data_IF_936249776028
#
_entry.id   IF_936249776028
#
_cell.length_a   1.000
_cell.length_b   1.000
_cell.length_c   1.000
_cell.angle_alpha   90.00
_cell.angle_beta   90.00
_cell.angle_gamma   90.00
#
_symmetry.space_group_name_H-M   'P 1'
#
loop_
_entity.id
_entity.type
_entity.pdbx_description
1 polymer ?
#
# COMPACT_ATOMS: atom_id res chain seq x y z
N UNK A 1 -16.40 4.45 23.09
CA UNK A 1 -15.24 4.59 22.77
C UNK A 1 -14.49 6.17 22.52
N UNK A 2 -14.24 6.79 23.64
CA UNK A 2 -13.58 8.01 23.34
C UNK A 2 -12.38 8.18 22.55
N UNK A 3 -12.53 8.96 21.40
CA UNK A 3 -11.77 8.67 20.02
C UNK A 3 -10.86 10.01 20.71
N UNK A 4 -9.83 9.43 20.81
CA UNK A 4 -8.70 10.72 21.29
C UNK A 4 -7.58 11.17 20.08
N UNK A 5 -7.92 12.91 19.57
CA UNK A 5 -7.68 13.21 18.34
C UNK A 5 -5.73 13.31 18.86
N UNK A 6 -4.99 12.73 18.08
CA UNK A 6 -3.70 12.69 18.35
C UNK A 6 -2.56 13.47 17.26
N UNK A 7 -3.36 13.82 16.29
CA UNK A 7 -2.99 15.32 15.23
C UNK A 7 -3.72 16.20 15.08
N UNK A 8 -3.23 17.64 14.69
CA UNK A 8 -4.30 18.53 14.56
C UNK A 8 -5.52 18.31 13.09
N UNK A 9 -6.77 18.46 12.71
CA UNK A 9 -7.24 18.37 11.92
C UNK A 9 -6.48 19.17 10.24
N UNK A 10 -6.23 20.28 10.79
CA UNK A 10 -5.59 20.76 9.31
C UNK A 10 -3.87 20.35 8.89
N UNK A 11 -3.36 19.04 9.70
CA UNK A 11 -2.26 18.51 9.80
C UNK A 11 -2.47 17.05 8.66
N UNK A 12 -3.44 16.44 9.55
CA UNK A 12 -4.44 15.30 8.33
C UNK A 12 -4.95 15.78 7.16
N UNK A 13 -5.45 16.69 6.99
CA UNK A 13 -5.73 17.39 5.42
C UNK A 13 -4.73 17.92 4.44
N UNK A 14 -3.44 18.45 5.12
CA UNK A 14 -2.49 18.62 4.15
C UNK A 14 -1.54 17.12 4.21
N UNK A 15 -1.49 16.29 5.16
CA UNK A 15 -0.34 14.70 4.65
C UNK A 15 -1.71 14.17 3.55
N UNK A 16 -3.09 13.81 3.58
CA UNK A 16 -3.65 13.27 2.98
C UNK A 16 -3.66 12.94 1.30
N UNK A 17 -3.46 14.46 1.22
CA UNK A 17 -2.72 14.43 -0.41
C UNK A 17 -1.83 13.72 -0.97
N UNK A 18 -0.87 14.32 0.12
CA UNK A 18 0.92 13.57 -0.07
C UNK A 18 0.51 12.12 -0.03
N UNK A 19 -0.39 11.18 0.90
CA UNK A 19 -0.41 10.02 0.92
C UNK A 19 -0.90 9.57 -0.29
N UNK A 20 -2.15 10.17 -1.04
CA UNK A 20 -2.69 9.82 -2.16
C UNK A 20 -1.77 9.58 -3.61
N UNK A 21 -1.01 10.87 -3.58
CA UNK A 21 -0.15 10.65 -4.97
C UNK A 21 1.35 9.87 -4.68
N UNK A 22 1.25 9.39 -3.91
CA UNK A 22 1.94 8.49 -3.56
C UNK A 22 1.48 6.99 -3.98
N UNK A 23 0.53 6.79 -4.28
CA UNK A 23 -0.76 5.44 -4.78
C UNK A 23 -0.84 5.96 -6.35
N UNK A 24 -1.17 7.13 -6.50
CA UNK A 24 -1.56 7.42 -8.00
C UNK A 24 -0.96 7.98 -8.65
N UNK A 25 -0.16 8.45 -8.77
CA UNK A 25 1.06 8.71 -9.27
C UNK A 25 1.66 7.92 -10.09
N UNK A 26 2.54 7.83 -11.58
CA UNK A 26 3.33 6.65 -11.82
C UNK A 26 4.69 7.01 -11.53
N UNK A 27 4.88 7.84 -10.86
CA UNK A 27 5.96 8.03 -10.29
C UNK A 27 6.09 7.34 -8.71
N UNK A 28 5.06 7.14 -7.91
CA UNK A 28 4.29 6.83 -6.66
C UNK A 28 5.05 4.91 -6.55
N UNK A 29 5.81 4.89 -5.57
CA UNK A 29 6.06 3.92 -4.50
C UNK A 29 4.90 2.96 -4.52
N UNK A 30 3.57 2.98 -4.45
CA UNK A 30 2.57 2.15 -3.93
C UNK A 30 1.60 2.02 -5.20
N UNK A 31 2.01 2.25 -6.46
CA UNK A 31 1.03 2.42 -7.75
C UNK A 31 0.18 0.78 -8.12
N UNK A 32 0.52 0.22 -7.58
CA UNK A 32 -0.08 -1.28 -7.33
C UNK A 32 -1.15 -1.21 -6.56
N UNK A 33 -1.22 -0.22 -5.44
CA UNK A 33 -2.79 -0.07 -4.79
C UNK A 33 -3.52 0.86 -4.94
N UNK A 34 -3.17 1.30 -6.11
CA UNK A 34 -4.20 2.54 -7.11
C UNK A 34 -5.43 1.67 -7.57
N UNK A 35 -6.32 0.96 -6.59
CA UNK A 35 -7.09 0.62 -7.47
C UNK A 35 -8.42 1.47 -7.40
N UNK A 36 -8.93 1.31 -8.87
CA UNK A 36 -10.03 2.34 -9.02
C UNK A 36 -11.54 2.16 -8.17
N UNK A 37 -11.90 3.59 -8.34
CA UNK A 37 -13.23 3.92 -6.99
C UNK A 37 -12.93 3.85 -5.30
N UNK A 38 -11.58 3.38 -5.44
CA UNK A 38 -11.53 3.19 -3.85
C UNK A 38 -10.92 4.39 -2.97
N UNK A 39 -10.23 5.19 -3.93
CA UNK A 39 -9.50 6.23 -3.29
C UNK A 39 -8.54 6.07 -2.33
N UNK A 40 -7.37 5.13 -2.40
CA UNK A 40 -6.32 4.95 -1.85
C UNK A 40 -5.25 5.55 -1.70
N UNK A 41 -5.19 6.02 -0.40
CA UNK A 41 -3.50 6.63 0.08
C UNK A 41 -2.41 5.77 1.13
N UNK A 42 -1.41 6.19 0.67
CA UNK A 42 -0.39 5.31 2.13
C UNK A 42 0.37 5.64 1.72
N UNK A 43 0.99 4.77 2.88
CA UNK A 43 3.18 4.94 2.47
C UNK A 43 3.53 3.28 2.86
N UNK A 44 4.73 2.97 2.14
CA UNK A 44 5.95 1.89 2.13
C UNK A 44 6.47 2.60 2.98
N UNK A 45 6.86 0.97 3.57
CA UNK A 45 8.71 0.69 4.40
C UNK A 45 9.39 -0.83 3.99
N UNK A 46 10.41 -0.14 3.45
CA UNK A 46 11.11 -1.57 3.62
C UNK A 46 12.15 -1.57 3.83
N UNK A 47 12.18 -2.51 4.92
CA UNK A 47 13.48 -2.64 6.13
C UNK A 47 14.36 -3.64 5.90
N UNK A 48 15.49 -3.46 6.14
CA UNK A 48 16.71 -4.69 6.00
C UNK A 48 16.27 -4.92 7.53
N UNK A 49 16.40 -6.79 7.46
CA UNK A 49 16.64 -7.08 9.22
C UNK A 49 18.24 -7.36 9.91
N UNK A 50 18.14 -6.78 11.44
CA UNK A 50 19.26 -7.24 11.52
C UNK A 50 19.61 -8.54 11.90
N UNK A 51 20.58 -9.39 11.80
CA UNK A 51 21.01 -10.52 12.66
C UNK A 51 22.19 -10.56 13.32
N UNK A 52 22.60 -10.51 14.19
CA UNK A 52 23.61 -10.21 15.49
C UNK A 52 24.59 -9.23 15.10
N UNK A 53 23.72 -7.83 15.20
CA UNK A 53 23.66 -6.42 14.71
C UNK A 53 24.22 -6.38 13.57
N UNK A 54 23.89 -7.09 12.55
CA UNK A 54 24.53 -6.62 11.22
C UNK A 54 23.56 -6.94 10.23
N UNK A 55 23.23 -5.71 9.46
CA UNK A 55 22.34 -6.06 8.30
C UNK A 55 22.29 -7.05 7.47
N UNK A 56 21.34 -7.76 7.10
CA UNK A 56 21.12 -9.02 6.30
C UNK A 56 20.67 -8.50 5.04
N UNK A 57 20.49 -9.69 4.19
CA UNK A 57 19.97 -9.13 2.65
C UNK A 57 18.27 -9.36 2.46
N UNK A 58 18.00 -10.18 4.33
CA UNK A 58 16.41 -10.34 4.23
C UNK A 58 15.95 -9.14 4.73
N UNK A 59 14.47 -8.96 4.21
CA UNK A 59 13.64 -7.58 4.18
C UNK A 59 12.10 -7.78 5.09
N UNK A 60 11.81 -6.95 5.56
CA UNK A 60 10.45 -6.34 5.67
C UNK A 60 9.99 -5.31 4.97
N UNK A 61 9.07 -6.13 4.56
CA UNK A 61 7.97 -5.27 3.76
C UNK A 61 6.37 -4.96 3.74
N UNK A 62 6.73 -3.39 4.18
CA UNK A 62 4.87 -2.86 4.75
C UNK A 62 4.56 -1.99 4.12
N UNK A 63 3.31 -2.04 4.20
CA UNK A 63 2.15 -0.96 3.49
C UNK A 63 1.26 -0.27 4.37
N UNK A 64 1.45 0.65 4.73
CA UNK A 64 -0.08 1.24 5.36
C UNK A 64 -0.78 1.96 4.96
N UNK A 65 -2.46 1.36 4.33
CA UNK A 65 -3.30 2.36 3.19
C UNK A 65 -4.02 2.78 4.06
N UNK A 66 -4.78 3.83 3.54
CA UNK A 66 -5.77 4.48 3.96
C UNK A 66 -7.07 4.79 2.91
N UNK A 67 -8.27 4.29 3.27
CA UNK A 67 -9.36 4.18 1.95
C UNK A 67 -10.74 4.60 2.79
N UNK A 68 -11.39 5.56 1.87
CA UNK A 68 -10.92 6.54 1.15
C UNK A 68 -10.26 7.56 1.57
N UNK A 69 -9.30 8.02 0.99
CA UNK A 69 -8.27 9.26 1.89
C UNK A 69 -8.83 10.25 1.72
N UNK A 70 -9.74 10.61 0.68
CA UNK A 70 -10.95 11.67 0.94
C UNK A 70 -11.76 12.32 1.76
N UNK A 71 -12.14 10.85 2.18
CA UNK A 71 -13.14 10.55 4.00
C UNK A 71 -12.69 9.15 4.29
N UNK A 72 -10.88 9.09 5.22
CA UNK A 72 -11.01 7.83 6.18
C UNK A 72 -11.93 7.03 6.76
N UNK A 73 -11.94 6.07 6.38
CA UNK A 73 -13.09 5.16 7.31
C UNK A 73 -12.23 3.73 7.64
N UNK A 74 -11.22 3.78 6.57
CA UNK A 74 -10.26 2.41 7.08
C UNK A 74 -9.08 2.70 6.92
N UNK A 75 -7.99 1.41 7.34
CA UNK A 75 -6.47 1.61 7.42
C UNK A 75 -6.40 -0.03 7.47
N UNK A 76 -5.34 -0.51 6.75
CA UNK A 76 -5.01 -1.61 6.24
C UNK A 76 -3.76 -1.79 6.20
N UNK A 77 -3.13 -2.51 7.13
CA UNK A 77 -1.49 -2.47 7.29
C UNK A 77 -1.29 -4.23 6.56
N UNK A 78 -0.94 -4.17 5.59
CA UNK A 78 0.23 -5.38 4.94
C UNK A 78 1.61 -5.35 5.57
N UNK A 79 1.77 -6.53 6.16
CA UNK A 79 3.62 -6.55 6.81
C UNK A 79 3.70 -7.85 5.93
N UNK A 80 4.90 -8.08 4.95
CA UNK A 80 5.34 -9.17 4.68
C UNK A 80 6.91 -9.59 5.04
N UNK A 81 7.10 -10.25 5.95
CA UNK A 81 8.27 -10.91 6.66
C UNK A 81 9.12 -11.73 5.47
N UNK A 82 10.35 -11.60 4.94
CA UNK A 82 11.23 -12.01 3.88
C UNK A 82 10.89 -12.86 2.57
N UNK A 83 9.62 -11.59 2.01
CA UNK A 83 8.60 -12.14 0.57
C UNK A 83 9.86 -12.49 -0.13
N UNK A 84 9.87 -13.44 -0.95
CA UNK A 84 11.37 -13.53 -2.44
C UNK A 84 10.55 -12.77 -3.58
N UNK A 85 11.43 -12.31 -4.57
CA UNK A 85 11.25 -12.22 -5.66
C UNK A 85 10.93 -14.02 -6.70
N UNK A 86 10.25 -12.88 -7.65
CA UNK A 86 9.51 -14.13 -8.61
C UNK A 86 9.62 -14.16 -9.91
N UNK A 87 10.25 -14.52 -11.04
CA UNK A 87 10.21 -13.95 -12.35
C UNK A 87 9.62 -14.79 -13.31
N UNK A 88 8.20 -15.61 -12.96
CA UNK A 88 7.49 -15.54 -13.07
C UNK A 88 5.84 -15.03 -13.30
N UNK A 89 5.77 -13.87 -11.34
CA UNK A 89 4.58 -13.39 -11.37
C UNK A 89 4.25 -12.20 -12.18
N UNK A 90 2.93 -12.38 -12.59
CA UNK A 90 2.67 -11.68 -13.49
C UNK A 90 1.85 -10.51 -12.20
N UNK A 91 2.13 -8.84 -12.85
CA UNK A 91 1.58 -7.69 -11.71
C UNK A 91 0.64 -6.96 -12.85
N UNK A 92 -0.69 -6.91 -12.47
CA UNK A 92 -1.81 -6.64 -13.25
C UNK A 92 -2.11 -5.00 -12.22
N UNK A 93 -1.76 -4.36 -13.43
CA UNK A 93 -2.28 -2.64 -12.53
C UNK A 93 -3.74 -2.49 -12.54
N UNK A 94 -4.63 -1.92 -11.67
CA UNK A 94 -5.99 -1.88 -11.21
C UNK A 94 -6.54 -0.44 -11.46
N UNK A 95 -5.66 0.31 -11.84
CA UNK A 95 -6.00 1.81 -11.93
C UNK A 95 -6.30 2.09 -13.26
N UNK A 96 -7.18 1.23 -13.98
CA UNK A 96 -8.21 1.35 -15.43
C UNK A 96 -7.11 1.55 -16.56
N UNK A 97 -5.75 1.37 -16.41
CA UNK A 97 -4.62 1.38 -17.70
C UNK A 97 -4.45 -0.09 -18.63
N UNK A 98 -5.22 -1.25 -17.26
CA UNK A 98 -4.70 -2.50 -17.99
C UNK A 98 -3.12 -2.90 -18.23
N UNK A 99 -2.21 -2.09 -17.62
CA UNK A 99 -1.17 -2.45 -17.97
C UNK A 99 -0.66 -3.67 -17.11
N UNK A 100 0.12 -4.28 -17.92
CA UNK A 100 0.82 -6.01 -16.89
C UNK A 100 2.33 -5.63 -16.89
N UNK A 101 2.91 -6.15 -16.05
CA UNK A 101 4.24 -6.60 -15.94
C UNK A 101 4.67 -7.96 -15.48
N UNK A 102 5.51 -8.80 -16.00
CA UNK A 102 6.02 -10.01 -15.85
C UNK A 102 7.39 -9.64 -14.67
N UNK A 103 7.64 -10.77 -13.54
CA UNK A 103 8.25 -10.81 -13.12
C UNK A 103 8.53 -9.47 -12.01
N UNK A 104 8.91 -10.15 -10.34
CA UNK A 104 9.33 -9.18 -9.39
C UNK A 104 10.89 -8.26 -10.20
N UNK A 105 10.74 -7.02 -10.24
CA UNK A 105 11.91 -6.26 -10.35
C UNK A 105 13.01 -5.89 -9.24
N UNK A 106 12.25 -5.94 -7.94
CA UNK A 106 13.03 -5.77 -6.50
C UNK A 106 12.39 -6.11 -5.62
N UNK A 107 12.75 -6.47 -4.43
CA UNK A 107 12.44 -6.95 -3.68
C UNK A 107 12.03 -5.51 -2.68
N UNK A 108 10.96 -4.71 -2.96
CA UNK A 108 10.89 -3.61 -1.30
C UNK A 108 9.16 -3.94 -1.63
N UNK A 109 8.75 -2.86 -1.15
CA UNK A 109 7.58 -2.94 -0.54
C UNK A 109 6.07 -2.62 -1.55
N UNK A 110 6.64 -1.87 -2.61
CA UNK A 110 6.16 -1.76 -3.88
C UNK A 110 5.81 -3.03 -4.46
N UNK A 111 6.55 -3.57 -4.46
CA UNK A 111 6.75 -4.69 -5.64
C UNK A 111 6.06 -5.89 -4.66
N UNK A 112 5.35 -5.33 -2.98
CA UNK A 112 5.43 -6.97 -2.48
C UNK A 112 3.70 -6.45 -1.29
N UNK A 113 4.29 -5.89 -0.62
CA UNK A 113 2.77 -5.83 0.28
C UNK A 113 2.20 -4.85 -0.49
N UNK A 114 2.76 -3.90 -1.29
CA UNK A 114 1.37 -2.94 -1.62
C UNK A 114 0.72 -3.88 -2.96
N UNK A 115 1.10 -4.58 -3.61
CA UNK A 115 0.58 -5.47 -4.43
C UNK A 115 -0.65 -6.27 -3.90
N UNK A 116 -0.13 -6.93 -2.43
CA UNK A 116 -1.04 -7.80 -2.12
C UNK A 116 -2.22 -6.70 -1.22
N UNK A 117 -1.81 -5.62 -1.08
CA UNK A 117 -2.95 -4.77 -0.34
C UNK A 117 -3.88 -4.47 -1.46
N UNK A 118 -3.57 -4.16 -2.65
CA UNK A 118 -4.08 -4.02 -3.87
C UNK A 118 -5.15 -4.57 -3.92
N UNK A 119 -4.77 -5.95 -3.92
CA UNK A 119 -5.96 -7.62 -4.42
C UNK A 119 -7.02 -7.31 -2.65
N UNK A 120 -6.39 -6.88 -2.03
CA UNK A 120 -7.45 -7.33 -0.58
C UNK A 120 -8.31 -6.31 -1.00
N UNK A 121 -7.81 -4.95 -1.40
CA UNK A 121 -8.99 -3.91 -1.06
C UNK A 121 -9.91 -4.11 -2.60
N UNK A 122 -9.31 -4.53 -3.70
CA UNK A 122 -10.32 -5.02 -4.88
C UNK A 122 -11.24 -6.09 -4.22
N UNK A 123 -11.08 -6.82 -3.35
CA UNK A 123 -11.82 -7.93 -2.94
C UNK A 123 -13.13 -7.63 -1.98
N UNK A 124 -12.14 -6.51 -0.77
CA UNK A 124 -13.34 -6.63 0.07
C UNK A 124 -13.85 -5.12 -0.32
N UNK A 125 -13.16 -4.66 -0.98
CA UNK A 125 -13.98 -3.00 -1.15
C UNK A 125 -15.25 -3.23 -1.50
N UNK A 126 -16.12 -3.76 -2.41
CA UNK A 126 -17.26 -3.80 -2.86
C UNK A 126 -18.40 -4.03 -1.41
N UNK A 127 -17.82 -5.07 -0.61
CA UNK A 127 -18.29 -5.50 0.96
C UNK A 127 -18.14 -4.56 2.00
N UNK A 128 -17.14 -3.70 1.80
CA UNK A 128 -16.89 -2.47 2.66
C UNK A 128 -18.16 -1.02 2.40
N UNK A 129 -18.35 -1.04 0.92
CA UNK A 129 -19.06 -0.16 0.14
C UNK A 129 -20.43 -0.01 0.84
N UNK A 130 -21.07 -1.60 1.00
CA UNK A 130 -22.22 -1.32 1.62
C UNK A 130 -22.71 -1.41 2.92
N UNK A 131 -21.42 -0.77 3.70
CA UNK A 131 -21.58 -0.84 5.20
C UNK A 131 -22.19 0.85 5.53
N UNK A 132 -21.44 1.76 4.45
CA UNK A 132 -21.79 3.35 4.65
C UNK A 132 -22.36 3.85 3.81
#
# INVERSE_FOLDING_TARGET
NDRIRVINKNISEQINPILRKIVSTKIGTANLANIEGYDVGGKTGTAQKSINGVYSNEKINTFVSIFPISNPRYTLLVLLDEPKINSEYIYEYKDGSNFKLKGTPRNTAGWTSVEITGKIIEKIGPILATKY
#
